data_IF_528003171689
#
_entry.id   IF_528003171689
#
_cell.length_a   1.000
_cell.length_b   1.000
_cell.length_c   1.000
_cell.angle_alpha   90.00
_cell.angle_beta   90.00
_cell.angle_gamma   90.00
#
_symmetry.space_group_name_H-M   'P 1'
#
loop_
_entity.id
_entity.type
_entity.pdbx_description
1 polymer ?
#
# COMPACT_ATOMS: atom_id res chain seq x y z
N UNK A 1 6.35 8.37 16.98
CA UNK A 1 6.56 8.53 15.63
C UNK A 1 5.51 8.98 14.55
N UNK A 2 6.77 10.17 13.75
CA UNK A 2 5.70 10.83 12.70
C UNK A 2 4.62 10.02 11.58
N UNK A 3 3.93 10.78 11.07
CA UNK A 3 3.10 10.13 10.35
C UNK A 3 3.85 9.58 8.64
N UNK A 4 4.42 10.59 8.36
CA UNK A 4 5.86 10.99 7.51
C UNK A 4 6.47 9.76 7.96
N UNK A 5 7.57 9.77 8.79
CA UNK A 5 8.31 8.16 9.20
C UNK A 5 7.69 6.96 9.12
N UNK A 6 6.30 7.04 9.28
CA UNK A 6 5.72 6.09 9.15
C UNK A 6 5.89 5.47 7.94
N UNK A 7 5.26 6.27 7.08
CA UNK A 7 4.48 6.42 5.83
C UNK A 7 6.08 5.62 5.29
N UNK A 8 7.43 5.85 5.01
CA UNK A 8 8.24 5.83 4.65
C UNK A 8 8.85 4.28 5.11
N UNK A 9 8.38 4.13 6.24
CA UNK A 9 9.20 2.98 6.81
C UNK A 9 7.91 1.83 6.11
N UNK A 10 6.78 1.73 5.92
CA UNK A 10 5.96 1.39 5.08
C UNK A 10 6.10 1.05 3.88
N UNK A 11 7.16 2.05 3.23
CA UNK A 11 7.19 2.18 1.95
C UNK A 11 8.44 1.20 1.41
N UNK A 12 9.22 1.17 2.24
CA UNK A 12 10.56 0.59 2.86
C UNK A 12 10.50 -1.29 2.31
N UNK A 13 9.57 -1.29 3.80
CA UNK A 13 9.20 -2.75 3.65
C UNK A 13 8.81 -3.23 2.55
N UNK A 14 7.80 -2.61 1.86
CA UNK A 14 7.13 -2.82 0.99
C UNK A 14 8.45 -3.25 -0.37
N UNK A 15 9.47 -2.23 -0.25
CA UNK A 15 11.01 -2.23 -1.34
C UNK A 15 11.32 -4.08 -1.54
N UNK A 16 11.75 -3.91 -0.07
CA UNK A 16 12.32 -5.37 -0.03
C UNK A 16 11.25 -6.60 0.29
N UNK A 17 10.31 -6.63 0.75
CA UNK A 17 9.49 -7.45 0.51
C UNK A 17 8.44 -8.04 -0.34
N UNK A 18 8.25 -6.83 -0.77
CA UNK A 18 7.35 -6.33 -2.14
C UNK A 18 5.57 -6.36 -1.52
N UNK A 19 5.48 -7.00 -0.75
CA UNK A 19 4.17 -7.24 0.12
C UNK A 19 4.25 -7.28 1.41
N UNK A 20 3.32 -6.57 2.19
CA UNK A 20 3.49 -6.49 4.19
C UNK A 20 1.91 -6.76 4.34
N UNK A 21 1.77 -7.32 5.22
CA UNK A 21 0.32 -7.76 5.61
C UNK A 21 0.14 -6.51 7.42
N UNK A 22 -1.62 -6.14 7.57
CA UNK A 22 -1.55 -5.44 8.58
C UNK A 22 -0.89 -6.16 9.54
N UNK A 23 -1.09 -7.14 9.85
CA UNK A 23 -0.45 -7.87 11.57
C UNK A 23 1.41 -7.37 11.36
N UNK A 24 1.89 -7.59 9.76
CA UNK A 24 3.36 -7.01 9.91
C UNK A 24 3.78 -5.80 10.66
N UNK A 25 2.71 -4.72 10.00
CA UNK A 25 2.90 -3.63 10.10
C UNK A 25 2.54 -3.22 11.74
N UNK A 26 2.04 -3.76 12.27
CA UNK A 26 1.57 -3.32 13.77
C UNK A 26 3.14 -4.24 14.56
N UNK A 27 3.50 -4.98 14.20
CA UNK A 27 4.96 -5.57 15.05
C UNK A 27 6.05 -5.20 14.15
N UNK A 28 6.16 -4.65 13.21
CA UNK A 28 7.53 -3.83 12.68
C UNK A 28 7.37 -2.34 13.32
N UNK A 29 6.53 -1.72 13.34
CA UNK A 29 5.98 -0.37 13.80
C UNK A 29 5.56 -0.25 15.33
N UNK A 30 5.40 -1.32 15.77
CA UNK A 30 4.52 -1.10 16.57
C UNK A 30 3.52 0.18 16.73
N UNK A 31 2.53 -0.34 16.33
CA UNK A 31 1.48 0.88 15.88
C UNK A 31 0.12 -0.15 16.00
N UNK A 32 -1.17 0.68 16.15
CA UNK A 32 -2.65 -0.41 16.34
C UNK A 32 -2.69 -0.97 14.80
N UNK A 33 -3.43 -1.79 14.89
CA UNK A 33 -4.08 -2.79 13.43
C UNK A 33 -4.84 -0.93 12.46
N UNK A 34 -5.60 -0.17 12.90
CA UNK A 34 -6.71 0.96 12.98
C UNK A 34 -5.65 1.81 12.08
N UNK A 35 -4.37 1.94 12.92
CA UNK A 35 -3.63 2.83 12.87
C UNK A 35 -2.65 2.48 11.16
N UNK A 36 -2.68 1.07 11.11
CA UNK A 36 -2.02 0.48 9.85
C UNK A 36 -2.70 0.28 8.69
N UNK A 37 -3.72 0.21 8.82
CA UNK A 37 -5.16 -0.03 7.94
C UNK A 37 -5.11 1.76 7.34
N UNK A 38 -5.04 2.81 8.28
CA UNK A 38 -5.45 3.59 7.86
C UNK A 38 -4.37 4.14 6.70
N UNK A 39 -2.61 4.14 6.96
CA UNK A 39 -1.88 4.32 6.43
C UNK A 39 -1.95 3.78 5.48
N UNK A 40 -2.05 2.15 5.27
CA UNK A 40 -2.24 2.18 3.80
C UNK A 40 -3.08 2.78 2.75
N UNK A 41 -4.33 2.92 3.42
CA UNK A 41 -5.45 3.61 2.56
C UNK A 41 -4.53 5.03 2.54
N UNK A 42 -4.19 5.65 2.92
CA UNK A 42 -3.54 6.96 2.79
C UNK A 42 -2.60 6.74 1.69
N UNK A 43 -1.49 5.79 1.92
CA UNK A 43 -0.75 5.89 0.78
C UNK A 43 -1.38 5.19 -0.99
N UNK A 44 -2.19 3.98 -0.54
CA UNK A 44 -2.88 3.74 -1.80
C UNK A 44 -3.45 4.83 -2.46
N UNK A 45 -4.01 5.90 -2.10
CA UNK A 45 -5.02 6.79 -2.78
C UNK A 45 -3.60 7.56 -3.01
N UNK A 46 -2.63 7.88 -2.24
CA UNK A 46 -1.47 8.74 -3.36
C UNK A 46 -0.75 7.70 -4.09
N UNK A 47 -0.51 6.47 -4.82
CA UNK A 47 -0.28 5.69 -5.76
C UNK A 47 0.78 5.09 -5.15
N UNK A 48 1.32 5.05 -3.84
CA UNK A 48 2.51 4.63 -3.37
C UNK A 48 2.62 3.20 -3.16
N UNK A 49 1.17 2.56 -2.73
CA UNK A 49 1.36 1.09 -3.11
C UNK A 49 -0.05 0.57 -3.74
N UNK A 50 -0.29 -0.52 -3.26
CA UNK A 50 -1.36 -0.52 -3.87
C UNK A 50 -2.21 -1.87 -2.32
N UNK A 51 -3.35 -0.90 -2.03
CA UNK A 51 -4.38 -2.21 -0.81
C UNK A 51 -4.80 -3.17 -1.09
N UNK A 52 -4.04 -4.23 -0.66
CA UNK A 52 -4.82 -5.14 -0.59
C UNK A 52 -5.67 -6.23 0.59
N UNK A 53 -6.73 -6.93 0.33
CA UNK A 53 -6.92 -7.65 1.67
C UNK A 53 -6.17 -8.19 2.53
N UNK A 54 -6.32 -7.15 3.84
CA UNK A 54 -5.28 -7.72 4.73
C UNK A 54 -3.75 -6.83 4.90
N UNK A 55 -3.39 -6.23 3.68
CA UNK A 55 -2.34 -5.31 3.81
C UNK A 55 -2.01 -4.58 2.24
N UNK A 56 -1.16 -4.83 2.00
CA UNK A 56 -0.38 -4.31 0.85
C UNK A 56 0.24 -4.81 -0.15
N UNK A 57 0.24 -4.33 -1.21
CA UNK A 57 1.59 -4.68 -2.01
C UNK A 57 2.48 -3.57 -2.83
N UNK A 58 3.63 -3.80 -3.24
CA UNK A 58 4.35 -2.78 -3.66
C UNK A 58 3.65 -2.20 -5.06
N UNK A 59 3.72 -0.56 -5.25
CA UNK A 59 3.10 -0.45 -6.42
C UNK A 59 3.91 0.36 -7.12
N UNK A 60 3.61 -0.81 -8.46
CA UNK A 60 5.07 -0.64 -9.52
C UNK A 60 4.04 -0.69 -11.15
N UNK A 61 4.45 0.01 -11.77
CA UNK A 61 3.74 -0.13 -13.15
C UNK A 61 3.24 -1.81 -13.73
N UNK A 62 3.59 -2.90 -13.53
CA UNK A 62 3.42 -3.47 -13.78
C UNK A 62 1.82 -4.16 -13.04
N UNK A 63 2.17 -3.98 -12.01
CA UNK A 63 1.08 -4.22 -11.25
C UNK A 63 0.01 -3.26 -10.88
N UNK A 64 0.17 -2.13 -11.27
CA UNK A 64 -1.04 -1.52 -11.22
C UNK A 64 -1.94 -1.46 -12.45
N UNK A 65 -1.16 -1.74 -13.99
CA UNK A 65 -1.93 -2.37 -15.18
C UNK A 65 -2.92 -3.17 -14.90
N UNK A 66 -1.97 -4.51 -14.16
CA UNK A 66 -3.08 -5.92 -13.70
C UNK A 66 -4.01 -5.99 -12.80
N UNK A 67 -3.75 -4.80 -12.17
CA UNK A 67 -4.89 -4.03 -11.16
C UNK A 67 -6.23 -3.75 -11.58
N UNK A 68 -5.69 -2.75 -12.64
CA UNK A 68 -6.48 -1.85 -13.40
C UNK A 68 -7.23 -2.60 -14.63
N UNK A 69 -6.84 -3.51 -14.98
CA UNK A 69 -7.86 -3.90 -15.73
C UNK A 69 -8.96 -4.03 -16.07
N UNK A 70 -9.37 -3.44 -16.03
CA UNK A 70 -10.27 -2.86 -15.89
C UNK A 70 -10.74 -2.15 -16.02
N UNK A 71 -10.10 -1.48 -15.87
CA UNK A 71 -10.45 -1.34 -15.39
C UNK A 71 -10.59 -0.09 -16.46
N UNK A 72 -10.54 -0.28 -16.18
CA UNK A 72 -10.56 0.83 -16.63
C UNK A 72 -10.68 1.16 -16.60
N UNK A 73 -10.48 1.34 -16.59
CA UNK A 73 -10.69 1.54 -16.63
C UNK A 73 -10.89 2.17 -16.17
N UNK A 74 -10.57 2.06 -16.30
CA UNK A 74 -10.42 2.85 -16.22
C UNK A 74 -10.26 3.38 -16.05
N UNK A 75 -10.74 2.70 -17.13
CA UNK A 75 -10.47 3.72 -16.67
C UNK A 75 -10.47 3.75 -17.22
N UNK A 76 -10.49 3.82 -17.72
CA UNK A 76 -10.16 3.85 -17.60
C UNK A 76 -9.92 4.57 -17.94
N UNK A 77 -9.91 4.57 -18.16
CA UNK A 77 -9.83 4.82 -18.62
C UNK A 77 -9.62 5.10 -18.41
N UNK A 78 -9.54 4.54 -19.04
CA UNK A 78 -9.04 4.76 -18.81
C UNK A 78 -9.17 4.69 -18.67
N UNK A 79 -9.09 4.35 -18.72
CA UNK A 79 -8.73 4.78 -18.72
C UNK A 79 -8.75 5.21 -18.63
#
# INVERSE_FOLDING_TARGET
MLSEQRHRMILKILEEKRSVTVAELTESLNISESTARRDIAILDKAGRLVKVFGGAVLADKENVYLSAEPTVAQKAEVY
#
